data_IF_199116353184
#
_entry.id   IF_199116353184
#
_cell.length_a   1.000
_cell.length_b   1.000
_cell.length_c   1.000
_cell.angle_alpha   90.00
_cell.angle_beta   90.00
_cell.angle_gamma   90.00
#
_symmetry.space_group_name_H-M   'P 1'
#
loop_
_entity.id
_entity.type
_entity.pdbx_description
1 polymer ?
#
# COMPACT_ATOMS: atom_id res chain seq x y z
N UNK A 1 8.41 14.32 -9.14
CA UNK A 1 8.95 13.54 -9.22
C UNK A 1 8.49 12.08 -9.63
N UNK A 2 9.77 11.39 -10.52
CA UNK A 2 9.35 10.38 -11.18
C UNK A 2 8.89 9.27 -10.62
N UNK A 3 7.65 8.58 -10.67
CA UNK A 3 7.76 7.18 -10.02
C UNK A 3 7.64 6.53 -10.80
N UNK A 4 8.54 5.18 -10.50
CA UNK A 4 8.65 4.14 -11.51
C UNK A 4 7.72 3.37 -11.62
N UNK A 5 7.25 2.75 -12.63
CA UNK A 5 5.87 1.66 -13.20
C UNK A 5 6.40 0.22 -13.01
N UNK A 6 6.45 -0.42 -11.96
CA UNK A 6 6.77 -1.92 -11.95
C UNK A 6 5.55 -2.93 -12.03
N UNK A 7 5.75 -3.59 -12.72
CA UNK A 7 4.58 -4.88 -13.43
C UNK A 7 4.91 -6.18 -12.85
N UNK A 8 5.94 -6.70 -12.12
CA UNK A 8 6.42 -7.34 -11.73
C UNK A 8 7.16 -7.40 -10.12
N UNK A 9 7.02 -8.19 -8.90
CA UNK A 9 8.24 -8.11 -8.06
C UNK A 9 9.83 -8.63 -8.22
N UNK A 10 9.95 -8.64 -9.55
CA UNK A 10 11.32 -9.03 -10.06
C UNK A 10 12.14 -7.91 -10.83
N UNK A 11 11.38 -7.18 -11.16
CA UNK A 11 11.76 -5.28 -11.96
C UNK A 11 12.09 -4.98 -10.38
N UNK A 12 11.75 -5.40 -9.33
CA UNK A 12 12.18 -4.15 -8.21
C UNK A 12 13.48 -4.22 -7.72
N UNK A 13 14.26 -3.24 -8.12
CA UNK A 13 15.61 -2.52 -7.65
C UNK A 13 15.30 -1.99 -6.50
N UNK A 14 16.82 -2.50 -5.62
CA UNK A 14 16.45 -1.84 -4.45
C UNK A 14 17.82 -0.29 -4.90
N UNK A 15 16.67 0.62 -5.42
CA UNK A 15 17.73 1.87 -5.02
C UNK A 15 17.38 2.88 -4.23
N UNK A 16 18.08 3.16 -4.05
CA UNK A 16 18.46 4.59 -2.58
C UNK A 16 17.20 5.79 -3.47
N UNK A 17 17.02 5.88 -2.67
CA UNK A 17 15.57 7.42 -2.97
C UNK A 17 14.59 7.76 -3.87
N UNK A 18 14.76 6.23 -4.36
CA UNK A 18 14.03 5.78 -5.75
C UNK A 18 12.33 5.37 -5.56
N UNK A 19 11.32 5.92 -6.03
CA UNK A 19 9.63 6.05 -5.42
C UNK A 19 9.40 4.94 -7.09
N UNK A 20 8.71 3.71 -6.38
CA UNK A 20 7.74 2.96 -7.13
C UNK A 20 6.43 2.63 -7.32
N UNK A 21 5.89 2.46 -8.24
CA UNK A 21 4.46 2.81 -8.28
C UNK A 21 3.85 1.23 -9.08
N UNK A 22 3.22 0.50 -8.40
CA UNK A 22 2.64 -0.74 -8.52
C UNK A 22 1.28 -0.94 -8.88
N UNK A 23 0.14 -1.15 -9.58
CA UNK A 23 -1.28 -1.94 -9.37
C UNK A 23 -0.97 -3.35 -9.38
N UNK A 24 0.28 -4.09 -9.22
CA UNK A 24 0.14 -5.23 -9.27
C UNK A 24 -0.07 -5.86 -8.02
N UNK A 25 -0.60 -6.56 -7.57
CA UNK A 25 -0.75 -7.73 -6.22
C UNK A 25 0.31 -8.18 -5.46
N UNK A 26 0.90 -8.60 -6.56
CA UNK A 26 2.26 -9.57 -6.06
C UNK A 26 3.32 -8.90 -5.66
N UNK A 27 3.18 -7.52 -6.00
CA UNK A 27 4.45 -6.93 -5.69
C UNK A 27 3.86 -6.08 -4.72
N UNK A 28 3.24 -5.67 -4.67
CA UNK A 28 2.39 -5.15 -2.92
C UNK A 28 2.56 -6.11 -2.11
N UNK A 29 2.26 -7.64 -2.21
CA UNK A 29 2.28 -8.66 -1.24
C UNK A 29 3.35 -8.91 -0.80
N UNK A 30 4.45 -8.94 -1.89
CA UNK A 30 6.13 -9.26 -1.52
C UNK A 30 6.41 -8.33 -0.65
N UNK A 31 6.52 -7.30 -1.20
CA UNK A 31 6.89 -5.72 -0.46
C UNK A 31 6.42 -5.68 1.44
N UNK A 32 4.81 -6.03 1.14
CA UNK A 32 4.67 -6.10 3.00
C UNK A 32 4.88 -7.75 3.54
N UNK A 33 5.37 -8.76 2.73
CA UNK A 33 6.01 -9.75 3.30
C UNK A 33 7.62 -9.53 4.19
N UNK A 34 8.47 -8.67 2.83
CA UNK A 34 9.79 -8.41 3.30
C UNK A 34 9.46 -7.38 4.34
N UNK A 35 8.30 -6.87 5.28
CA UNK A 35 8.27 -5.68 5.75
C UNK A 35 7.78 -6.51 7.54
N UNK A 36 7.42 -7.55 6.85
CA UNK A 36 6.25 -8.07 7.94
C UNK A 36 5.03 -6.67 8.40
N UNK A 37 4.41 -6.63 7.11
CA UNK A 37 3.79 -5.70 6.61
C UNK A 37 2.02 -6.19 6.49
N UNK A 38 1.11 -6.40 7.66
CA UNK A 38 -0.37 -6.74 7.46
C UNK A 38 -1.35 -5.88 6.91
N UNK A 39 -1.88 -7.06 5.72
CA UNK A 39 -3.22 -6.25 5.15
C UNK A 39 -4.23 -4.91 6.41
N UNK A 40 -4.62 -4.25 6.54
CA UNK A 40 -4.94 -3.18 7.49
C UNK A 40 -6.05 -2.49 7.05
N UNK A 41 -7.59 -1.96 7.83
CA UNK A 41 -8.03 -1.19 7.52
C UNK A 41 -7.92 -0.05 8.91
N UNK A 42 -8.38 1.25 8.17
CA UNK A 42 -8.45 2.45 9.52
C UNK A 42 -10.49 1.98 9.57
N UNK A 43 -10.62 1.87 11.12
CA UNK A 43 -11.88 1.69 11.56
C UNK A 43 -12.57 3.17 11.63
N UNK A 44 -13.92 3.41 11.06
CA UNK A 44 -14.14 4.83 11.07
C UNK A 44 -14.26 5.28 9.92
N UNK A 45 -13.21 5.22 8.79
CA UNK A 45 -13.39 5.66 7.39
C UNK A 45 -13.90 4.72 6.70
N UNK A 46 -14.77 3.74 6.56
CA UNK A 46 -15.08 2.89 6.22
C UNK A 46 -16.47 3.65 5.35
N UNK A 47 -16.72 3.45 4.13
CA UNK A 47 -17.98 4.11 3.34
C UNK A 47 -19.44 3.45 2.96
N UNK A 48 -20.19 3.37 3.98
CA UNK A 48 -21.40 2.24 3.95
C UNK A 48 -21.57 2.63 2.55
N UNK A 49 -21.68 3.53 2.01
CA UNK A 49 -22.84 4.01 0.56
C UNK A 49 -22.10 3.41 -0.65
N UNK A 50 -21.16 2.90 -0.69
CA UNK A 50 -20.23 2.01 -1.39
C UNK A 50 -19.84 0.51 -1.24
N UNK A 51 -19.98 0.46 0.03
CA UNK A 51 -20.12 -1.57 0.70
C UNK A 51 -18.15 -1.56 0.73
N UNK A 52 -17.55 -0.80 0.42
CA UNK A 52 -16.18 -1.03 0.47
C UNK A 52 -15.29 -0.40 1.56
N UNK A 53 -14.11 -1.07 2.02
CA UNK A 53 -13.18 -0.41 2.89
C UNK A 53 -13.04 0.97 2.93
N UNK A 54 -12.56 1.32 3.90
CA UNK A 54 -11.70 2.59 4.11
C UNK A 54 -11.11 3.14 3.72
N UNK A 55 -9.80 3.93 4.51
CA UNK A 55 -8.82 4.03 4.20
C UNK A 55 -7.81 2.68 3.94
N UNK A 56 -7.68 2.12 3.14
CA UNK A 56 -6.90 1.08 2.98
C UNK A 56 -5.62 1.43 3.10
N UNK A 57 -4.71 0.86 4.32
CA UNK A 57 -3.57 0.85 4.86
C UNK A 57 -2.93 -0.51 5.30
N UNK A 58 -1.40 -0.55 5.96
CA UNK A 58 -0.95 -2.08 6.27
C UNK A 58 -0.56 -1.23 7.69
N UNK A 59 -0.45 -2.67 8.46
CA UNK A 59 -0.08 -2.87 9.99
C UNK A 59 0.95 -3.00 10.20
N UNK A 60 2.15 -3.00 11.35
CA UNK A 60 3.75 -3.33 11.27
C UNK A 60 4.08 -3.65 12.85
N UNK A 61 3.41 -5.15 13.15
CA UNK A 61 3.47 -5.28 14.56
C UNK A 61 4.84 -5.64 14.45
N UNK A 62 5.78 -5.52 15.92
CA UNK A 62 5.03 -4.80 16.86
C UNK A 62 5.19 -3.19 16.91
N UNK A 63 5.55 -2.85 15.87
CA UNK A 63 6.18 -1.42 16.09
C UNK A 63 4.84 -0.44 16.29
N UNK A 64 3.61 -0.99 15.99
CA UNK A 64 2.34 -0.04 16.07
C UNK A 64 1.24 -1.10 16.54
N UNK A 65 0.72 -1.29 17.71
CA UNK A 65 -0.40 -1.09 18.13
C UNK A 65 -1.29 -0.08 18.11
N UNK A 66 -1.88 0.03 16.95
CA UNK A 66 -2.81 0.98 16.54
C UNK A 66 -4.55 0.22 16.64
N UNK A 67 -5.05 0.83 18.08
CA UNK A 67 -6.35 0.18 18.20
C UNK A 67 -7.49 0.68 17.34
N UNK A 68 -7.12 1.39 16.16
CA UNK A 68 -7.93 1.71 15.13
C UNK A 68 -7.50 1.09 13.82
N UNK A 69 -6.65 0.53 13.73
CA UNK A 69 -6.01 -0.57 12.44
C UNK A 69 -7.39 -1.72 12.28
N UNK A 70 -7.71 -2.24 11.68
CA UNK A 70 -8.43 -3.46 11.46
C UNK A 70 -7.74 -4.39 10.36
N UNK A 71 -7.01 -5.22 11.36
CA UNK A 71 -6.68 -6.39 10.19
C UNK A 71 -7.91 -6.84 9.20
N UNK A 72 -7.27 -7.18 7.80
CA UNK A 72 -8.19 -7.53 7.19
C UNK A 72 -7.47 -8.80 6.26
N UNK A 73 -8.23 -9.41 5.38
CA UNK A 73 -7.59 -10.33 4.56
C UNK A 73 -7.15 -9.62 2.94
N UNK A 74 -6.02 -10.38 2.55
CA UNK A 74 -5.55 -9.97 1.51
C UNK A 74 -6.60 -9.68 0.55
N UNK A 75 -7.73 -10.56 0.36
CA UNK A 75 -8.87 -10.56 -0.71
C UNK A 75 -9.68 -9.30 -0.57
N UNK A 76 -9.97 -8.83 0.44
CA UNK A 76 -10.92 -7.77 0.99
C UNK A 76 -10.13 -6.56 0.33
N UNK A 77 -9.10 -6.90 1.05
CA UNK A 77 -7.74 -5.21 0.85
C UNK A 77 -8.13 -5.03 -0.81
N UNK A 78 -7.33 -6.02 -1.67
CA UNK A 78 -7.03 -6.11 -2.94
C UNK A 78 -8.55 -5.84 -3.70
N UNK A 79 -9.53 -6.25 -3.34
CA UNK A 79 -10.99 -6.02 -3.79
C UNK A 79 -10.83 -4.89 -3.74
N UNK A 80 -11.03 -3.95 -2.75
CA UNK A 80 -11.41 -2.50 -2.41
C UNK A 80 -10.25 -1.47 -3.55
N UNK A 81 -8.84 -2.15 -3.35
CA UNK A 81 -7.89 -1.25 -3.93
C UNK A 81 -8.26 -1.18 -5.79
N UNK A 82 -8.22 -2.68 -6.70
CA UNK A 82 -8.95 -3.01 -7.32
C UNK A 82 -10.09 -1.80 -8.17
N UNK A 83 -11.20 -2.30 -7.31
CA UNK A 83 -12.60 -1.64 -7.47
C UNK A 83 -12.67 -0.23 -7.44
N UNK A 84 -11.08 0.80 -6.68
CA UNK A 84 -10.56 1.97 -6.61
C UNK A 84 -9.74 2.43 -7.82
N UNK A 85 -9.37 1.25 -9.04
CA UNK A 85 -8.43 1.51 -9.19
C UNK A 85 -7.25 2.39 -8.47
N UNK A 86 -6.76 2.02 -7.79
CA UNK A 86 -6.00 2.53 -6.79
C UNK A 86 -4.42 2.35 -6.87
N UNK A 87 -3.46 3.02 -7.44
CA UNK A 87 -1.59 2.76 -7.79
C UNK A 87 -1.14 2.89 -6.07
N UNK A 88 -0.43 2.05 -5.76
CA UNK A 88 0.55 1.62 -4.64
C UNK A 88 1.55 2.16 -5.15
N UNK A 89 1.91 3.13 -4.66
CA UNK A 89 3.33 4.63 -4.29
C UNK A 89 4.39 4.16 -3.26
N UNK A 90 5.43 3.67 -3.38
CA UNK A 90 6.05 2.79 -2.23
C UNK A 90 7.54 3.30 -2.38
N UNK A 91 8.70 3.03 -1.35
CA UNK A 91 10.15 3.43 -1.45
C UNK A 91 10.55 2.10 -1.13
N UNK A 92 11.42 1.57 -1.71
CA UNK A 92 12.48 1.08 -1.28
C UNK A 92 13.63 1.03 -0.23
N UNK A 93 14.09 2.07 -0.29
CA UNK A 93 15.01 2.31 0.51
C UNK A 93 15.18 3.90 0.35
N UNK A 94 15.58 4.52 1.69
CA UNK A 94 15.68 6.25 2.10
C UNK A 94 17.39 6.16 1.27
N UNK A 95 17.67 7.18 1.65
CA UNK A 95 18.54 8.28 0.54
C UNK A 95 20.01 7.48 1.53
N UNK A 96 19.84 6.93 2.61
CA UNK A 96 20.75 6.64 3.62
C UNK A 96 21.04 4.80 3.56
N UNK A 97 20.34 4.18 2.70
CA UNK A 97 20.36 2.88 1.99
C UNK A 97 19.60 1.81 3.32
N UNK A 98 18.92 2.42 4.37
CA UNK A 98 18.33 1.87 4.99
C UNK A 98 16.60 1.51 4.19
N UNK A 99 16.35 0.74 4.53
CA UNK A 99 14.50 0.11 4.34
C UNK A 99 13.80 1.19 4.37
N UNK A 100 13.08 1.36 3.68
CA UNK A 100 11.80 1.81 3.62
C UNK A 100 10.47 1.54 3.59
N UNK A 101 9.96 2.29 4.95
CA UNK A 101 8.17 1.61 4.98
C UNK A 101 7.35 2.94 4.82
N UNK A 102 7.59 3.79 3.89
CA UNK A 102 6.62 4.58 3.46
C UNK A 102 5.62 3.97 1.67
N UNK A 103 5.10 4.10 2.06
CA UNK A 103 3.41 3.87 0.90
C UNK A 103 2.48 4.84 1.09
N UNK A 104 1.68 4.77 -0.29
CA UNK A 104 0.73 6.01 0.10
C UNK A 104 -0.01 5.32 -1.14
N UNK A 105 -1.43 5.31 -1.20
CA UNK A 105 -2.21 4.95 -2.25
C UNK A 105 -2.68 6.35 -2.79
N UNK A 106 -2.79 6.30 -4.29
CA UNK A 106 -2.78 7.73 -4.86
C UNK A 106 -4.32 6.86 -5.87
N UNK A 107 -5.39 8.05 -5.85
CA UNK A 107 -6.08 7.70 -6.79
C UNK A 107 -6.08 8.25 -8.13
N UNK A 108 -5.41 7.66 -9.14
CA UNK A 108 -5.43 8.40 -10.92
C UNK A 108 -6.36 9.01 -11.01
N UNK A 109 -7.78 8.45 -11.20
CA UNK A 109 -9.38 9.31 -10.84
C UNK A 109 -10.13 10.60 -10.17
N UNK A 110 -9.12 10.63 -9.05
CA UNK A 110 -9.94 11.67 -7.98
C UNK A 110 -10.13 12.31 -8.82
N UNK A 111 -10.94 13.28 -9.50
CA UNK A 111 -11.66 14.12 -9.41
C UNK A 111 -11.64 14.98 -7.88
N UNK A 112 -11.46 15.88 -7.62
CA UNK A 112 -11.47 16.56 -6.39
C UNK A 112 -13.00 16.60 -6.28
N UNK A 113 -13.74 16.20 -5.30
CA UNK A 113 -15.49 16.34 -4.92
C UNK A 113 -14.84 17.68 -3.54
#
# INVERSE_FOLDING_TARGET
>A
MYAEVVNSPDELRAEPGKVYVTTNHDVIRRWAEERGAVPATVAGTEHPETGTLGVLTFDFPPIGDNERLRHVSWDDWFDTFDRRELNFIFQQQLADGRQSNFFRLENPHREDA
#
